data_IF_883052412434
#
_entry.id   IF_883052412434
#
_cell.length_a   1.000
_cell.length_b   1.000
_cell.length_c   1.000
_cell.angle_alpha   90.00
_cell.angle_beta   90.00
_cell.angle_gamma   90.00
#
_symmetry.space_group_name_H-M   'P 1'
#
loop_
_entity.id
_entity.type
_entity.pdbx_description
1 polymer ?
#
# COMPACT_ATOMS: atom_id res chain seq x y z
N UNK A 1 -9.60 -14.94 -5.02
CA UNK A 1 -9.53 -13.83 -4.39
C UNK A 1 -9.41 -13.01 -5.26
N UNK A 2 -9.67 -11.39 -5.14
CA UNK A 2 -9.48 -10.27 -6.47
C UNK A 2 -8.30 -9.67 -6.27
N UNK A 3 -7.40 -9.34 -7.05
CA UNK A 3 -6.79 -8.38 -7.17
C UNK A 3 -6.70 -6.97 -7.17
N UNK A 4 -6.39 -6.41 -6.61
CA UNK A 4 -7.46 -4.61 -6.49
C UNK A 4 -5.28 -3.80 -6.60
N UNK A 5 -5.37 -3.37 -7.98
CA UNK A 5 -4.26 -2.33 -8.01
C UNK A 5 -3.85 -0.98 -7.20
N UNK A 6 -2.91 -1.00 -5.95
CA UNK A 6 -3.14 0.38 -5.43
C UNK A 6 -2.45 1.27 -6.13
N UNK A 7 -3.10 2.61 -5.85
CA UNK A 7 -2.82 3.35 -6.99
C UNK A 7 -2.47 4.61 -5.70
N UNK A 8 -1.03 4.45 -6.14
CA UNK A 8 0.04 5.76 -5.17
C UNK A 8 -0.04 6.93 -5.48
N UNK A 9 -0.72 8.19 -4.94
CA UNK A 9 -0.27 9.44 -4.85
C UNK A 9 0.96 9.99 -4.18
N UNK A 10 1.68 10.82 -4.61
CA UNK A 10 2.91 11.19 -3.46
C UNK A 10 2.41 12.62 -3.17
N UNK A 11 2.96 12.79 -1.79
CA UNK A 11 2.28 14.06 -0.88
C UNK A 11 3.93 14.53 0.02
N UNK A 12 3.81 15.99 -0.60
CA UNK A 12 5.30 16.41 0.09
C UNK A 12 4.37 17.65 1.52
N UNK A 13 4.95 17.04 2.73
CA UNK A 13 4.15 17.86 3.76
C UNK A 13 5.79 18.03 4.50
N UNK A 14 6.83 19.11 4.22
CA UNK A 14 7.54 19.39 4.81
C UNK A 14 8.22 19.32 6.42
N UNK A 15 9.20 18.27 6.76
CA UNK A 15 10.13 17.71 6.03
C UNK A 15 9.48 15.94 5.50
N UNK A 16 8.55 15.97 5.39
CA UNK A 16 8.00 14.43 4.77
C UNK A 16 7.38 14.61 3.79
N UNK A 17 7.97 13.31 3.35
CA UNK A 17 7.13 12.58 2.01
C UNK A 17 6.77 11.44 2.35
N UNK A 18 5.07 11.20 1.70
CA UNK A 18 4.19 10.19 1.70
C UNK A 18 3.90 9.87 0.39
N UNK A 19 3.49 8.74 0.38
CA UNK A 19 2.95 7.54 -0.97
C UNK A 19 1.74 7.38 -0.02
N UNK A 20 0.70 7.29 -0.43
CA UNK A 20 -0.41 6.71 -0.22
C UNK A 20 -1.86 6.60 -1.36
N UNK A 21 -2.00 5.47 -0.79
CA UNK A 21 -3.34 4.99 -1.23
C UNK A 21 -4.36 4.00 -0.75
N UNK A 22 -5.49 4.28 -1.35
CA UNK A 22 -6.34 3.72 -0.81
C UNK A 22 -7.07 2.76 -1.20
N UNK A 23 -7.99 1.81 -0.87
CA UNK A 23 -8.38 0.54 -1.05
C UNK A 23 -9.56 0.47 -0.04
N UNK A 24 -10.86 0.05 -0.66
CA UNK A 24 -12.05 -0.13 0.11
C UNK A 24 -12.21 -1.51 0.40
N UNK A 25 -12.56 -1.78 1.60
CA UNK A 25 -12.36 -2.90 2.21
C UNK A 25 -13.87 -3.25 2.34
N UNK A 26 -14.19 -4.02 3.20
CA UNK A 26 -15.34 -4.80 3.90
C UNK A 26 -15.11 -4.91 5.42
N UNK A 27 -16.19 -5.29 6.24
CA UNK A 27 -15.88 -5.43 7.91
C UNK A 27 -15.37 -6.82 7.79
N UNK A 28 -13.91 -6.57 8.39
CA UNK A 28 -13.16 -7.75 9.07
C UNK A 28 -12.27 -8.78 8.04
N UNK A 29 -12.36 -7.76 6.57
CA UNK A 29 -11.79 -8.00 5.90
C UNK A 29 -10.27 -8.28 5.84
N UNK A 30 -9.66 -9.52 5.47
CA UNK A 30 -8.23 -9.35 5.70
C UNK A 30 -7.45 -9.69 4.07
N UNK A 31 -6.86 -8.85 4.03
CA UNK A 31 -6.29 -7.91 2.94
C UNK A 31 -4.80 -8.24 2.61
N UNK A 32 -4.11 -8.95 1.41
CA UNK A 32 -2.40 -9.72 1.54
C UNK A 32 -2.24 -8.26 0.36
N UNK A 33 -1.08 -7.62 1.46
CA UNK A 33 -0.77 -6.63 0.34
C UNK A 33 1.21 -7.15 -0.13
N UNK A 34 1.51 -6.48 -1.39
CA UNK A 34 2.52 -6.79 -2.01
C UNK A 34 2.79 -5.71 -2.59
N UNK A 35 4.19 -5.17 -1.59
CA UNK A 35 4.37 -3.18 -2.02
C UNK A 35 5.58 -3.49 -2.75
N UNK A 36 5.77 -3.23 -4.05
CA UNK A 36 7.39 -3.02 -4.83
C UNK A 36 7.34 -1.23 -4.34
N UNK A 37 8.58 -1.63 -3.84
CA UNK A 37 9.61 -0.07 -3.82
C UNK A 37 10.93 -0.37 -4.73
N UNK A 38 10.74 1.05 -5.23
CA UNK A 38 11.41 1.38 -6.81
C UNK A 38 12.44 2.36 -5.81
N UNK A 39 14.46 1.95 -6.08
CA UNK A 39 15.38 3.43 -5.37
C UNK A 39 16.49 2.98 -6.47
N UNK A 40 16.34 4.09 -7.62
CA UNK A 40 17.41 3.89 -8.49
C UNK A 40 17.30 2.32 -9.02
N UNK A 41 18.44 1.63 -9.13
CA UNK A 41 18.26 0.50 -9.60
C UNK A 41 18.17 -0.69 -8.42
N UNK A 42 17.56 -0.55 -7.45
CA UNK A 42 16.71 -1.18 -6.69
C UNK A 42 15.47 -1.60 -6.47
N UNK A 43 14.98 -2.62 -6.51
CA UNK A 43 13.69 -3.26 -6.33
C UNK A 43 13.62 -3.93 -5.19
N UNK A 44 12.69 -3.86 -4.21
CA UNK A 44 12.44 -4.84 -3.25
C UNK A 44 11.54 -4.74 -3.40
N UNK A 45 10.53 -6.40 -2.38
CA UNK A 45 9.21 -6.01 -2.45
C UNK A 45 8.77 -6.40 -0.77
N UNK A 46 8.17 -5.29 0.01
CA UNK A 46 7.51 -5.80 1.35
C UNK A 46 6.06 -6.49 1.09
N UNK A 47 6.26 -7.83 1.77
CA UNK A 47 4.49 -8.42 2.09
C UNK A 47 3.99 -8.38 3.21
N UNK A 48 2.92 -8.07 3.27
CA UNK A 48 2.11 -8.47 5.15
C UNK A 48 0.88 -8.65 4.40
N UNK A 49 -0.17 -8.89 5.53
CA UNK A 49 -1.35 -8.92 5.71
C UNK A 49 -1.88 -7.91 7.46
N UNK A 50 -2.99 -7.83 6.75
CA UNK A 50 -3.84 -6.64 7.68
C UNK A 50 -4.99 -7.21 7.81
N UNK A 51 -6.16 -7.23 8.83
CA UNK A 51 -7.49 -7.37 9.10
C UNK A 51 -8.21 -5.43 9.41
N UNK A 52 -8.38 -5.85 8.08
CA UNK A 52 -9.57 -4.30 8.80
C UNK A 52 -11.05 -4.31 9.29
N UNK A 53 -11.23 -3.48 10.53
CA UNK A 53 -12.13 -3.51 11.35
C UNK A 53 -13.08 -2.27 11.14
N UNK A 54 -14.13 -2.28 11.24
CA UNK A 54 -14.80 -0.64 11.41
C UNK A 54 -14.88 0.15 12.71
#
# INVERSE_FOLDING_TARGET
GQRINLQFRRFVEEPAIYYLAEVGHDNEERLRFFITITQGNRNEELRFTHTFYR
#
